data_IF_878606302541
#
_entry.id   IF_878606302541
#
_cell.length_a   1.000
_cell.length_b   1.000
_cell.length_c   1.000
_cell.angle_alpha   90.00
_cell.angle_beta   90.00
_cell.angle_gamma   90.00
#
_symmetry.space_group_name_H-M   'P 1'
#
loop_
_entity.id
_entity.type
_entity.pdbx_description
1 polymer ?
#
# COMPACT_ATOMS: atom_id res chain seq x y z
N UNK A 1 -31.19 29.21 -27.09
CA UNK A 1 -30.52 28.58 -26.22
C UNK A 1 -31.53 27.09 -25.80
N UNK A 2 -30.88 26.01 -26.21
CA UNK A 2 -31.33 24.90 -25.66
C UNK A 2 -31.62 24.98 -23.84
N UNK A 3 -32.94 24.84 -23.74
CA UNK A 3 -32.65 24.62 -22.46
C UNK A 3 -32.08 22.85 -22.02
N UNK A 4 -31.18 22.53 -21.19
CA UNK A 4 -31.35 21.67 -20.55
C UNK A 4 -32.13 20.98 -20.01
N UNK A 5 -32.97 19.57 -20.17
CA UNK A 5 -33.84 19.06 -19.30
C UNK A 5 -33.27 18.64 -18.10
N UNK A 6 -34.05 18.51 -16.83
CA UNK A 6 -33.38 18.09 -15.62
C UNK A 6 -33.14 16.43 -15.89
N UNK A 7 -33.81 15.79 -16.53
CA UNK A 7 -32.90 14.99 -16.78
C UNK A 7 -31.62 14.51 -17.34
N UNK A 8 -31.77 15.40 -18.48
CA UNK A 8 -30.14 16.02 -18.78
C UNK A 8 -29.02 16.11 -18.15
N UNK A 9 -29.40 17.31 -17.19
CA UNK A 9 -28.38 17.68 -16.31
C UNK A 9 -28.42 16.67 -15.37
N UNK A 10 -29.30 15.87 -14.60
CA UNK A 10 -29.25 14.76 -14.07
C UNK A 10 -28.07 13.76 -14.79
N UNK A 11 -28.39 13.33 -15.89
CA UNK A 11 -27.79 12.30 -16.47
C UNK A 11 -26.02 12.77 -16.62
N UNK A 12 -25.83 13.91 -16.74
CA UNK A 12 -24.57 14.83 -16.64
C UNK A 12 -24.05 14.58 -15.34
N UNK A 13 -24.53 15.26 -14.09
CA UNK A 13 -23.87 14.88 -12.79
C UNK A 13 -23.72 13.33 -12.40
N UNK A 14 -24.40 12.61 -13.04
CA UNK A 14 -23.99 10.83 -12.68
C UNK A 14 -22.70 10.26 -13.79
N UNK A 15 -22.31 10.77 -15.14
CA UNK A 15 -21.38 10.61 -15.22
C UNK A 15 -19.92 11.46 -14.98
N UNK A 16 -20.48 12.94 -14.36
CA UNK A 16 -19.56 13.15 -13.93
C UNK A 16 -19.15 12.17 -12.48
N UNK A 17 -20.37 12.34 -11.57
CA UNK A 17 -19.45 11.92 -10.53
C UNK A 17 -19.09 10.36 -10.89
N UNK A 18 -19.57 9.16 -11.69
CA UNK A 18 -18.89 7.93 -12.31
C UNK A 18 -17.39 8.14 -12.57
N UNK A 19 -17.20 9.20 -13.14
CA UNK A 19 -15.59 9.26 -13.66
C UNK A 19 -14.59 9.71 -12.50
N UNK A 20 -15.37 10.64 -11.79
CA UNK A 20 -14.89 11.31 -10.30
C UNK A 20 -14.48 9.67 -9.42
N UNK A 21 -15.89 8.99 -9.47
CA UNK A 21 -15.29 7.85 -8.38
C UNK A 21 -14.33 6.48 -9.18
N UNK A 22 -14.71 6.20 -10.36
CA UNK A 22 -13.08 5.79 -11.12
C UNK A 22 -12.20 6.20 -11.26
N UNK A 23 -12.32 7.61 -11.22
CA UNK A 23 -10.45 7.97 -10.78
C UNK A 23 -9.60 8.01 -9.63
N UNK A 24 -10.59 8.13 -8.30
CA UNK A 24 -10.64 8.18 -7.43
C UNK A 24 -9.73 6.85 -6.45
N UNK A 25 -10.66 5.53 -7.33
CA UNK A 25 -10.05 4.24 -7.14
C UNK A 25 -9.28 3.88 -7.69
N UNK A 26 -8.81 4.34 -8.69
CA UNK A 26 -7.33 3.80 -9.71
C UNK A 26 -6.35 4.98 -9.00
N UNK A 27 -6.60 6.32 -8.22
CA UNK A 27 -5.60 6.57 -7.42
C UNK A 27 -5.26 5.95 -6.32
N UNK A 28 -5.91 5.60 -5.64
CA UNK A 28 -6.05 4.59 -4.15
C UNK A 28 -5.20 3.30 -4.72
N UNK A 29 -5.64 2.41 -5.85
CA UNK A 29 -5.42 1.39 -6.56
C UNK A 29 -3.69 1.80 -6.47
N UNK A 30 -3.20 2.37 -7.04
CA UNK A 30 -1.70 2.65 -7.64
C UNK A 30 -1.12 3.48 -6.68
N UNK A 31 -1.63 4.18 -5.37
CA UNK A 31 -1.16 5.03 -4.46
C UNK A 31 -0.47 3.29 -3.58
N UNK A 32 -1.50 2.37 -3.22
CA UNK A 32 -1.14 1.10 -1.93
C UNK A 32 -0.28 0.93 -3.21
N UNK A 33 -0.29 0.25 -4.33
CA UNK A 33 0.54 -1.03 -5.02
C UNK A 33 2.16 -0.09 -5.21
N UNK A 34 2.17 1.12 -5.30
CA UNK A 34 3.30 1.83 -5.15
C UNK A 34 3.86 2.19 -3.36
N UNK A 35 2.79 2.04 -2.48
CA UNK A 35 3.35 1.44 -0.89
C UNK A 35 4.05 0.59 -0.48
N UNK A 36 3.36 -0.03 -1.53
CA UNK A 36 3.93 -2.02 -1.01
C UNK A 36 5.56 -2.04 -1.83
N UNK A 37 5.58 -1.34 -2.90
CA UNK A 37 6.58 -1.37 -3.65
C UNK A 37 7.91 -0.41 -2.76
N UNK A 38 7.44 0.24 -2.49
CA UNK A 38 8.82 0.72 -1.95
C UNK A 38 9.23 0.35 -0.08
N UNK A 39 7.93 0.16 -0.09
CA UNK A 39 8.42 -0.56 1.54
C UNK A 39 9.29 -1.98 1.23
N UNK A 40 9.20 -2.20 0.33
CA UNK A 40 9.68 -3.81 0.15
C UNK A 40 10.59 -3.87 -1.13
N UNK A 41 11.20 -2.16 -0.89
CA UNK A 41 12.63 -2.42 -2.12
C UNK A 41 13.63 -2.06 -0.81
N UNK A 42 14.61 -3.10 -1.63
CA UNK A 42 16.08 -3.76 -1.18
C UNK A 42 17.02 -2.94 -0.81
N UNK A 43 17.72 -3.18 0.19
CA UNK A 43 18.83 -2.23 0.64
C UNK A 43 19.64 -2.09 -0.27
N UNK A 44 19.98 -2.57 -1.00
CA UNK A 44 20.61 -3.19 -2.73
C UNK A 44 20.35 -2.43 -3.33
N UNK A 45 19.17 -1.96 -3.45
CA UNK A 45 18.44 -0.74 -4.48
C UNK A 45 18.36 0.27 -3.83
N UNK A 46 18.54 0.81 -2.90
CA UNK A 46 18.93 2.09 -1.53
C UNK A 46 17.43 1.98 -1.00
N UNK A 47 17.02 1.18 -0.92
CA UNK A 47 15.49 1.31 -0.06
C UNK A 47 16.21 0.45 1.24
N UNK A 48 15.13 0.01 2.04
CA UNK A 48 15.24 -0.14 3.70
C UNK A 48 15.21 -1.50 3.85
N UNK A 49 14.38 -2.17 2.93
CA UNK A 49 13.95 -3.92 3.38
C UNK A 49 15.20 -4.37 3.24
N UNK A 50 15.40 -5.03 4.43
CA UNK A 50 16.72 -6.22 4.61
C UNK A 50 16.52 -7.61 3.77
N UNK A 51 17.53 -7.67 2.89
CA UNK A 51 16.96 -9.04 2.20
C UNK A 51 18.72 -9.98 2.33
N UNK A 52 17.98 -11.00 3.02
CA UNK A 52 18.98 -12.34 3.16
C UNK A 52 18.78 -13.12 2.37
N UNK A 53 17.45 -13.87 2.77
CA UNK A 53 17.25 -15.01 1.60
C UNK A 53 15.76 -14.43 1.01
N UNK A 54 15.37 -13.49 1.26
CA UNK A 54 14.24 -13.11 0.70
C UNK A 54 12.65 -13.49 1.32
N UNK A 55 13.25 -14.08 2.61
CA UNK A 55 11.96 -14.63 3.65
C UNK A 55 10.71 -13.82 3.48
N UNK A 56 11.50 -12.76 4.48
CA UNK A 56 10.69 -11.19 4.98
C UNK A 56 10.22 -10.78 3.65
N UNK A 57 11.23 -10.07 2.63
CA UNK A 57 10.25 -9.66 1.63
C UNK A 57 9.01 -10.49 1.03
N UNK A 58 9.44 -11.56 0.71
CA UNK A 58 8.15 -12.65 0.13
C UNK A 58 7.48 -12.56 1.14
N UNK A 59 7.04 -12.20 2.90
CA UNK A 59 6.45 -12.62 3.25
C UNK A 59 5.05 -11.48 3.60
N UNK A 60 5.08 -10.23 2.55
CA UNK A 60 4.25 -9.39 2.55
C UNK A 60 3.01 -9.74 1.50
N UNK A 61 2.02 -9.46 2.35
CA UNK A 61 0.41 -9.89 1.94
C UNK A 61 -0.77 -8.98 2.43
N UNK A 62 -1.89 -8.56 1.93
CA UNK A 62 -2.97 -7.88 2.13
C UNK A 62 -3.86 -8.24 2.76
N UNK A 63 -5.07 -8.10 3.42
CA UNK A 63 -6.77 -8.30 3.77
C UNK A 63 -7.23 -7.21 3.56
N UNK A 64 -8.58 -7.17 3.18
CA UNK A 64 -9.68 -6.02 3.76
C UNK A 64 -10.38 -6.32 5.35
N UNK A 65 -9.85 -7.69 5.78
CA UNK A 65 -11.10 -7.70 6.58
C UNK A 65 -9.95 -7.70 7.81
N UNK A 66 -9.59 -7.52 7.79
CA UNK A 66 -8.32 -6.76 8.93
C UNK A 66 -6.67 -7.31 8.72
N UNK A 67 -5.84 -7.32 10.08
CA UNK A 67 -4.32 -7.38 9.91
C UNK A 67 -4.21 -9.11 9.05
N UNK A 68 -3.54 -8.99 7.94
CA UNK A 68 -3.12 -10.23 7.48
C UNK A 68 -2.51 -11.30 8.50
N UNK A 69 -2.57 -12.51 7.56
CA UNK A 69 -2.54 -13.53 8.25
C UNK A 69 -1.75 -14.58 7.10
N UNK A 70 -1.22 -15.78 7.26
CA UNK A 70 -0.54 -16.66 6.19
C UNK A 70 -1.02 -17.14 5.02
N UNK A 71 -2.76 -16.73 5.08
CA UNK A 71 -3.55 -17.41 4.24
C UNK A 71 -4.10 -15.85 3.52
N UNK A 72 -3.69 -14.77 3.45
CA UNK A 72 -3.79 -14.04 3.05
C UNK A 72 -3.12 -13.76 1.46
N UNK A 73 -3.81 -12.58 0.95
CA UNK A 73 -3.62 -12.48 -0.86
C UNK A 73 -2.25 -11.66 -1.34
N UNK A 74 -1.81 -11.65 -2.28
CA UNK A 74 -0.80 -10.74 -2.63
C UNK A 74 -1.58 -8.98 -3.06
N UNK A 75 -0.59 -8.50 -2.10
CA UNK A 75 -1.43 -7.06 -2.22
C UNK A 75 -2.20 -7.08 -4.03
N UNK A 76 -1.67 -7.04 -4.92
CA UNK A 76 -2.02 -6.83 -6.67
C UNK A 76 -3.67 -7.57 -6.59
N UNK A 77 -4.02 -8.37 -6.09
CA UNK A 77 -4.88 -9.29 -6.12
C UNK A 77 -5.95 -8.65 -5.20
N UNK A 78 -5.69 -8.34 -4.37
CA UNK A 78 -6.28 -7.80 -3.00
C UNK A 78 -7.43 -6.32 -3.98
N UNK A 79 -6.12 -5.38 -4.26
CA UNK A 79 -6.30 -4.60 -5.00
C UNK A 79 -7.53 -4.37 -6.19
N UNK A 80 -7.54 -5.31 -7.20
CA UNK A 80 -8.16 -5.97 -7.86
C UNK A 80 -9.85 -5.25 -7.45
N UNK A 81 -9.96 -6.47 -6.19
CA UNK A 81 -11.20 -6.39 -5.40
C UNK A 81 -12.02 -5.55 -4.69
N UNK A 82 -10.85 -4.28 -4.65
CA UNK A 82 -11.10 -3.17 -3.42
C UNK A 82 -12.28 -2.12 -4.36
N UNK A 83 -13.18 -1.95 -3.49
CA UNK A 83 -13.80 -0.46 -3.81
C UNK A 83 -13.50 0.69 -2.82
N UNK A 84 -13.87 1.52 -3.20
CA UNK A 84 -14.31 2.89 -2.25
C UNK A 84 -14.93 2.60 -1.28
N UNK A 85 -14.04 3.31 -0.39
CA UNK A 85 -14.80 2.93 0.70
C UNK A 85 -14.43 1.35 1.89
N UNK A 86 -13.64 0.70 1.15
CA UNK A 86 -12.98 -0.20 1.80
C UNK A 86 -11.64 0.27 2.76
N UNK A 87 -11.10 -0.52 3.69
CA UNK A 87 -9.85 -0.41 4.31
C UNK A 87 -9.17 -1.31 3.76
N UNK A 88 -8.03 -1.31 3.30
CA UNK A 88 -6.73 -2.62 2.88
C UNK A 88 -5.76 -2.63 3.61
N UNK A 89 -5.17 -3.65 4.74
CA UNK A 89 -4.20 -3.90 5.27
C UNK A 89 -3.41 -4.63 4.62
N UNK A 90 -1.81 -4.38 5.50
CA UNK A 90 -0.86 -4.71 4.44
C UNK A 90 0.15 -5.62 5.93
N UNK A 91 1.13 -6.54 5.53
CA UNK A 91 1.65 -6.86 6.43
C UNK A 91 2.96 -7.78 6.12
N UNK A 92 3.23 -8.07 6.70
CA UNK A 92 4.23 -9.53 6.48
C UNK A 92 4.12 -10.28 7.76
N UNK A 93 4.40 -11.41 7.13
CA UNK A 93 4.56 -12.59 7.84
C UNK A 93 5.17 -13.12 8.89
N UNK A 94 6.17 -13.23 8.00
CA UNK A 94 7.81 -13.38 8.80
C UNK A 94 7.44 -13.29 10.40
N UNK A 95 8.04 -14.03 11.27
CA UNK A 95 7.75 -13.79 12.66
C UNK A 95 8.72 -12.57 13.35
N UNK A 96 9.94 -12.63 12.37
CA UNK A 96 10.69 -10.95 12.91
C UNK A 96 10.70 -9.71 12.09
N UNK A 97 9.49 -9.90 11.20
CA UNK A 97 9.21 -8.79 10.51
C UNK A 97 9.63 -7.42 11.84
N UNK A 98 8.40 -7.48 12.75
CA UNK A 98 8.25 -6.84 13.87
C UNK A 98 9.81 -6.15 14.35
N UNK A 99 10.97 -6.93 14.43
CA UNK A 99 12.01 -6.62 15.09
C UNK A 99 13.09 -5.98 13.98
N UNK A 100 12.85 -6.88 12.94
CA UNK A 100 13.62 -5.62 11.51
C UNK A 100 13.04 -4.13 11.07
N UNK A 101 11.80 -3.89 11.37
CA UNK A 101 11.48 -2.67 11.43
C UNK A 101 11.74 -1.43 12.59
N UNK A 102 11.31 -2.17 13.77
CA UNK A 102 11.28 -1.72 14.86
C UNK A 102 13.03 -1.41 15.60
N UNK A 103 13.39 -2.34 15.35
CA UNK A 103 14.63 -3.25 16.21
C UNK A 103 14.53 -3.91 17.31
N UNK A 104 15.56 -4.46 17.84
CA UNK A 104 15.40 -5.40 19.17
C UNK A 104 16.50 -5.01 19.77
N UNK A 105 16.17 -4.69 21.28
CA UNK A 105 17.30 -4.99 22.32
C UNK A 105 16.75 -5.97 23.46
N UNK A 106 18.21 -7.05 23.81
CA UNK A 106 17.27 -7.96 25.03
C UNK A 106 18.53 -9.32 24.71
N UNK A 107 18.25 -10.18 25.02
CA UNK A 107 19.35 -11.52 25.38
C UNK A 107 18.32 -12.64 24.81
N UNK A 108 18.52 -13.77 23.93
CA UNK A 108 18.20 -14.85 24.11
C UNK A 108 18.68 -15.89 24.91
N UNK A 109 18.04 -17.52 25.17
CA UNK A 109 18.25 -18.29 25.68
C UNK A 109 19.02 -18.84 26.60
N UNK A 110 20.59 -18.34 25.46
CA UNK A 110 21.53 -18.59 25.86
C UNK A 110 22.87 -17.76 26.55
N UNK A 111 21.90 -16.19 26.82
CA UNK A 111 22.63 -14.91 27.29
C UNK A 111 23.21 -14.31 27.13
N UNK A 112 23.24 -14.59 25.34
CA UNK A 112 23.93 -13.90 24.56
C UNK A 112 23.04 -12.95 23.98
N UNK A 113 23.37 -11.23 24.12
CA UNK A 113 22.88 -9.99 24.36
C UNK A 113 22.71 -9.36 22.56
N UNK A 114 21.81 -8.63 21.98
CA UNK A 114 21.42 -7.85 20.77
C UNK A 114 21.09 -6.51 21.14
N UNK A 115 21.85 -5.91 20.54
CA UNK A 115 21.24 -4.66 20.10
C UNK A 115 21.02 -4.03 18.56
N UNK A 116 20.34 -4.17 17.58
CA UNK A 116 19.51 -3.76 16.49
C UNK A 116 18.58 -3.07 16.49
N UNK A 117 19.34 -1.67 15.68
CA UNK A 117 18.62 -0.82 15.37
C UNK A 117 17.92 -1.10 13.96
N UNK A 118 16.02 -0.84 14.06
CA UNK A 118 14.94 -0.62 13.33
C UNK A 118 15.56 -0.28 11.96
N UNK A 119 15.22 -0.94 11.07
CA UNK A 119 15.09 -0.64 9.36
C UNK A 119 13.96 0.46 9.10
N UNK A 120 13.01 0.45 9.31
CA UNK A 120 11.81 1.31 9.00
C UNK A 120 11.11 1.44 7.46
N UNK A 121 11.50 0.25 7.13
CA UNK A 121 11.04 -0.42 5.59
C UNK A 121 9.24 0.33 5.94
N UNK A 122 8.70 0.22 6.56
CA UNK A 122 7.49 0.49 6.33
C UNK A 122 7.42 1.96 7.03
N UNK A 123 7.62 2.01 8.02
CA UNK A 123 7.43 3.64 8.45
C UNK A 123 7.87 4.67 7.84
N UNK A 124 9.39 4.48 6.95
CA UNK A 124 9.63 5.43 5.91
C UNK A 124 8.69 5.52 4.60
N UNK A 125 8.11 4.22 4.34
CA UNK A 125 7.19 4.50 3.12
C UNK A 125 5.85 5.17 4.03
N UNK A 126 5.25 4.82 4.59
CA UNK A 126 4.18 5.10 4.79
C UNK A 126 4.42 6.94 5.68
N UNK A 127 5.74 7.44 5.48
CA UNK A 127 5.84 8.99 5.51
C UNK A 127 5.70 9.54 4.31
N UNK A 128 5.88 8.56 3.26
CA UNK A 128 5.89 9.24 1.76
C UNK A 128 3.99 9.19 1.32
N UNK A 129 3.71 8.77 1.95
CA UNK A 129 1.62 8.78 1.50
C UNK A 129 2.03 10.08 0.67
N UNK A 130 1.76 11.24 1.18
CA UNK A 130 1.13 12.24 0.48
C UNK A 130 2.08 12.02 -0.98
N UNK A 131 3.04 11.97 -0.98
CA UNK A 131 4.03 12.24 -2.48
C UNK A 131 3.57 10.94 -3.22
N UNK A 132 3.71 9.44 -2.52
CA UNK A 132 3.32 8.69 -3.02
C UNK A 132 1.89 9.10 -3.86
N UNK A 133 0.61 9.27 -3.17
CA UNK A 133 -0.76 9.53 -4.00
C UNK A 133 -0.08 11.04 -4.76
N UNK A 134 0.32 11.84 -4.31
CA UNK A 134 0.46 12.87 -5.49
C UNK A 134 0.97 12.53 -6.70
N UNK A 135 1.88 11.64 -7.01
CA UNK A 135 2.41 10.91 -7.85
C UNK A 135 1.26 9.60 -8.63
N UNK A 136 0.75 9.03 -8.19
CA UNK A 136 -0.07 8.37 -8.58
C UNK A 136 -1.27 9.10 -9.49
N UNK A 137 -1.62 9.98 -8.87
CA UNK A 137 -2.58 10.76 -9.10
C UNK A 137 -2.18 11.64 -10.54
N UNK A 138 -1.51 11.68 -10.42
CA UNK A 138 -0.57 12.69 -12.14
C UNK A 138 -0.29 11.62 -13.02
N UNK A 139 -0.29 10.48 -12.57
CA UNK A 139 -0.26 9.12 -13.68
C UNK A 139 -1.66 8.29 -14.27
N UNK A 140 -2.53 8.18 -13.08
CA UNK A 140 -3.85 8.05 -13.48
C UNK A 140 -4.68 9.28 -14.08
N UNK A 141 -4.31 10.53 -14.37
CA UNK A 141 -4.81 11.44 -14.27
C UNK A 141 -4.75 11.53 -16.38
N UNK A 142 -3.40 11.51 -16.35
CA UNK A 142 -2.34 10.90 -18.30
C UNK A 142 -3.43 10.11 -18.65
N UNK A 143 -4.37 8.90 -17.60
CA UNK A 143 -4.49 7.67 -18.45
C UNK A 143 -6.32 7.70 -18.09
N UNK A 144 -6.78 8.14 -17.58
CA UNK A 144 -7.83 8.60 -17.01
C UNK A 144 -8.08 9.95 -17.54
N UNK A 145 -8.23 10.45 -18.51
CA UNK A 145 -9.06 11.52 -18.75
C UNK A 145 -10.58 12.01 -19.05
#
# INVERSE_FOLDING_TARGET
MARLSNQSAARFVELWVEKANKRALAIFRDSAQRLGEEANKPEARGGKMPVDTGFLRNSFVASKDGMPTKQSLPLPLVLISVQLGETVYVGWTAKYARRMEFGFEGADKLGRTYSQAGKGFMRSAAQRWPQIVNESARAVKSRIR
#
